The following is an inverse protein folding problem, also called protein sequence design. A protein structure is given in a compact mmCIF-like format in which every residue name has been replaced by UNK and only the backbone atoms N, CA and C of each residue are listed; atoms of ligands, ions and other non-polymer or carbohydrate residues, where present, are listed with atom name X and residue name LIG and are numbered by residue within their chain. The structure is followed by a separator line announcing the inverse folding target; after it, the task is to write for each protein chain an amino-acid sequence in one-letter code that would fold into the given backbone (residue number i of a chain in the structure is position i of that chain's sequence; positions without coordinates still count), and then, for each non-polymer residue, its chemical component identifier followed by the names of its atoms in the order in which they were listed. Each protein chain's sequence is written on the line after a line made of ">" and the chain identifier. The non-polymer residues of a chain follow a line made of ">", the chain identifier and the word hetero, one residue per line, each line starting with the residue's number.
data_IF_373651039582
#
_entry.id   IF_373651039582
#
_cell.length_a   1.000
_cell.length_b   1.000
_cell.length_c   1.000
_cell.angle_alpha   90.00
_cell.angle_beta   90.00
_cell.angle_gamma   90.00
#
_symmetry.space_group_name_H-M   'P 1'
#
loop_
_entity.id
_entity.type
_entity.pdbx_description
1 polymer ?
#
# COMPACT_ATOMS: atom_id res chain seq x y z
N UNK A 1 -15.10 32.45 31.77
CA UNK A 1 -15.33 31.39 31.95
C UNK A 1 -15.62 29.88 31.31
N UNK A 2 -17.13 29.96 31.02
CA UNK A 2 -18.14 29.85 29.93
C UNK A 2 -17.62 28.74 28.77
N UNK A 3 -16.90 30.13 28.00
CA UNK A 3 -15.80 29.66 26.54
C UNK A 3 -14.83 28.98 26.68
N UNK A 4 -14.16 28.98 27.57
CA UNK A 4 -13.07 28.17 28.12
C UNK A 4 -13.17 26.76 28.29
N UNK A 5 -14.65 26.47 29.01
CA UNK A 5 -14.69 24.48 29.34
C UNK A 5 -15.51 24.35 27.75
N UNK A 6 -15.89 25.01 27.17
CA UNK A 6 -16.74 24.51 26.16
C UNK A 6 -15.53 24.29 24.94
N UNK A 7 -14.68 24.97 24.82
CA UNK A 7 -13.59 24.74 23.75
C UNK A 7 -12.80 23.51 24.64
N UNK A 8 -12.16 23.09 26.00
CA UNK A 8 -11.99 21.95 26.52
C UNK A 8 -13.08 20.71 26.49
N UNK A 9 -14.09 20.97 26.41
CA UNK A 9 -15.42 19.92 26.03
C UNK A 9 -15.01 19.51 24.25
N UNK A 10 -14.70 20.15 23.42
CA UNK A 10 -14.67 19.98 22.19
C UNK A 10 -13.41 19.85 21.48
N UNK A 11 -12.17 19.51 22.54
CA UNK A 11 -11.26 19.16 22.19
C UNK A 11 -11.32 17.61 22.78
N UNK A 12 -11.87 17.39 23.83
CA UNK A 12 -12.36 15.46 24.25
C UNK A 12 -12.76 14.64 23.54
N UNK A 13 -13.79 15.12 22.43
CA UNK A 13 -14.49 14.35 21.46
C UNK A 13 -13.62 13.72 20.25
N UNK A 14 -12.74 14.59 20.37
CA UNK A 14 -11.17 13.69 19.05
C UNK A 14 -10.61 12.77 19.41
N UNK A 15 -11.39 11.54 20.14
CA UNK A 15 -10.54 9.76 20.41
C UNK A 15 -10.72 9.10 19.42
N UNK A 16 -10.14 9.26 18.22
CA UNK A 16 -9.85 8.37 17.17
C UNK A 16 -9.90 6.44 17.50
N UNK A 17 -11.28 5.92 17.65
CA UNK A 17 -11.85 4.75 18.01
C UNK A 17 -11.50 4.35 16.83
N UNK A 18 -10.03 3.16 17.14
CA UNK A 18 -9.67 2.26 16.06
C UNK A 18 -10.29 1.04 16.40
N UNK A 19 -11.88 1.05 15.47
CA UNK A 19 -13.05 0.00 15.36
C UNK A 19 -11.65 -1.38 13.84
N UNK A 20 -10.68 -2.01 14.77
CA UNK A 20 -10.65 -2.92 13.96
C UNK A 20 -11.39 -3.80 14.11
N UNK A 21 -11.61 -4.53 12.97
CA UNK A 21 -12.83 -5.84 13.27
C UNK A 21 -11.73 -6.66 13.82
N UNK A 22 -12.80 -7.78 14.51
CA UNK A 22 -11.94 -8.65 15.23
C UNK A 22 -11.25 -9.53 14.93
N UNK A 23 -9.90 -9.85 14.72
CA UNK A 23 -9.02 -10.59 14.20
C UNK A 23 -9.40 -12.24 14.89
N UNK A 24 -10.60 -12.87 14.31
CA UNK A 24 -11.24 -13.63 14.89
C UNK A 24 -12.18 -14.11 13.72
N UNK A 25 -12.51 -15.50 13.51
CA UNK A 25 -13.43 -16.24 12.52
C UNK A 25 -14.46 -17.24 13.66
N UNK A 26 -15.65 -16.98 12.84
CA UNK A 26 -16.82 -17.78 13.78
C UNK A 26 -16.05 -19.18 12.82
N UNK A 27 -16.10 -20.34 13.84
CA UNK A 27 -15.89 -21.69 13.28
C UNK A 27 -17.50 -23.02 13.87
N UNK A 28 -18.01 -23.35 13.23
CA UNK A 28 -18.85 -24.81 13.98
C UNK A 28 -18.71 -25.95 12.68
N UNK A 29 -19.01 -26.88 13.87
CA UNK A 29 -18.65 -28.43 13.21
C UNK A 29 -19.49 -28.99 14.13
N UNK A 30 -20.13 -30.30 13.61
CA UNK A 30 -20.56 -31.68 14.69
C UNK A 30 -19.44 -32.50 14.76
N UNK A 31 -18.96 -32.92 15.82
CA UNK A 31 -18.10 -33.71 15.97
C UNK A 31 -18.81 -35.17 16.36
N UNK A 32 -18.42 -36.66 15.33
CA UNK A 32 -18.97 -37.54 15.64
C UNK A 32 -18.05 -39.02 15.97
N UNK A 33 -18.26 -40.04 16.64
CA UNK A 33 -17.09 -40.81 16.76
C UNK A 33 -17.05 -41.53 15.63
N UNK A 34 -15.77 -42.67 15.53
CA UNK A 34 -15.84 -43.80 14.68
C UNK A 34 -17.05 -44.09 14.09
N UNK A 35 -17.79 -44.64 14.88
CA UNK A 35 -19.27 -45.42 14.85
C UNK A 35 -20.30 -44.52 14.43
N UNK A 36 -20.19 -43.15 14.08
CA UNK A 36 -21.26 -42.27 13.78
C UNK A 36 -22.08 -41.33 14.77
N UNK A 37 -21.75 -41.87 15.64
CA UNK A 37 -22.17 -41.34 17.20
C UNK A 37 -22.25 -40.08 17.45
N UNK A 38 -22.98 -39.20 18.00
CA UNK A 38 -22.49 -37.50 18.11
C UNK A 38 -21.84 -37.59 19.38
N UNK A 39 -21.12 -37.05 19.63
CA UNK A 39 -19.94 -36.58 20.69
C UNK A 39 -21.16 -35.10 21.60
N UNK A 40 -21.77 -35.75 22.63
CA UNK A 40 -22.58 -34.86 23.38
C UNK A 40 -22.36 -34.36 24.22
N UNK A 41 -22.16 -33.01 24.83
CA UNK A 41 -22.09 -32.22 26.35
C UNK A 41 -20.87 -32.72 26.85
N UNK A 42 -19.78 -32.91 25.46
CA UNK A 42 -18.12 -33.43 25.99
C UNK A 42 -17.25 -32.31 26.17
N UNK A 43 -16.30 -32.40 26.84
CA UNK A 43 -15.47 -31.31 26.44
C UNK A 43 -14.13 -31.57 26.04
N UNK A 44 -13.88 -31.34 24.96
CA UNK A 44 -13.32 -31.67 23.64
C UNK A 44 -12.09 -30.77 23.46
N UNK A 45 -10.59 -31.29 22.99
CA UNK A 45 -9.57 -30.43 22.53
C UNK A 45 -9.57 -30.40 21.13
N UNK A 46 -9.10 -29.33 20.51
CA UNK A 46 -9.19 -29.45 18.76
C UNK A 46 -8.34 -28.26 18.52
N UNK A 47 -7.10 -28.62 17.67
CA UNK A 47 -6.38 -27.96 17.13
C UNK A 47 -6.69 -27.94 15.96
N UNK A 48 -6.62 -26.49 15.96
CA UNK A 48 -6.54 -25.36 14.64
C UNK A 48 -5.90 -25.26 13.48
N UNK A 49 -5.56 -25.76 12.31
CA UNK A 49 -4.46 -25.23 11.58
C UNK A 49 -4.93 -24.70 9.84
N UNK A 50 -4.39 -23.47 10.10
CA UNK A 50 -4.99 -22.35 8.49
C UNK A 50 -3.64 -23.32 7.06
N UNK A 51 -4.34 -23.59 6.44
CA UNK A 51 -3.14 -24.55 5.52
C UNK A 51 -3.03 -23.75 4.17
N UNK A 52 -1.83 -23.30 3.39
CA UNK A 52 -1.84 -22.67 2.30
C UNK A 52 -1.76 -23.55 1.07
N UNK A 53 -2.69 -23.27 0.10
CA UNK A 53 -2.32 -23.76 -1.26
C UNK A 53 -2.94 -24.99 -1.49
N UNK A 54 -3.38 -26.01 -0.39
CA UNK A 54 -3.87 -27.39 -0.29
C UNK A 54 -4.46 -27.79 0.77
N UNK A 55 -5.13 -28.90 0.96
CA UNK A 55 -5.66 -29.54 2.07
C UNK A 55 -4.71 -30.00 2.70
N UNK A 56 -3.32 -30.58 2.24
CA UNK A 56 -2.16 -31.02 2.68
C UNK A 56 -0.80 -30.05 2.93
N UNK A 57 -1.07 -28.56 2.84
CA UNK A 57 0.02 -27.44 2.26
C UNK A 57 0.73 -27.64 3.66
N UNK A 58 1.29 -25.95 3.54
CA UNK A 58 1.66 -25.67 4.80
C UNK A 58 1.41 -24.75 5.92
N UNK A 59 1.16 -25.33 7.09
CA UNK A 59 0.39 -24.80 8.05
C UNK A 59 0.98 -23.24 8.18
N UNK A 60 0.45 -22.35 8.09
CA UNK A 60 1.08 -21.06 8.20
C UNK A 60 0.75 -20.73 10.22
N UNK A 61 -0.46 -21.23 10.37
CA UNK A 61 -1.23 -20.69 11.70
C UNK A 61 -1.59 -21.84 12.47
N UNK A 62 -1.17 -22.13 13.50
CA UNK A 62 -1.76 -23.51 14.19
C UNK A 62 -2.26 -22.70 15.86
N UNK A 63 -3.27 -23.06 16.28
CA UNK A 63 -3.93 -23.04 17.63
C UNK A 63 -4.41 -24.07 18.13
N UNK A 64 -4.45 -23.88 19.26
CA UNK A 64 -5.66 -25.11 20.20
C UNK A 64 -6.38 -24.62 20.88
N UNK A 65 -7.82 -24.87 21.27
CA UNK A 65 -8.82 -24.47 21.99
C UNK A 65 -9.16 -25.89 22.86
N UNK A 66 -10.32 -25.43 23.76
CA UNK A 66 -10.85 -26.30 24.27
C UNK A 66 -12.71 -25.94 24.56
N UNK A 67 -13.33 -26.95 23.83
CA UNK A 67 -14.75 -26.23 23.83
C UNK A 67 -15.64 -27.62 24.53
N UNK A 68 -16.69 -27.43 24.83
CA UNK A 68 -17.96 -28.37 25.15
C UNK A 68 -19.00 -28.45 24.05
N UNK A 69 -18.93 -29.36 23.48
CA UNK A 69 -20.27 -30.06 22.55
C UNK A 69 -21.95 -29.63 22.63
N UNK A 70 -22.54 -29.61 22.56
CA UNK A 70 -23.76 -29.29 22.74
C UNK A 70 -24.58 -30.77 22.62
N UNK A 71 -26.29 -30.66 22.76
CA UNK A 71 -26.77 -31.96 22.60
C UNK A 71 -27.03 -32.35 21.34
N UNK A 72 -26.19 -31.58 19.97
CA UNK A 72 -26.37 -32.03 18.51
C UNK A 72 -24.88 -32.10 18.32
N UNK A 73 -24.37 -32.42 19.29
CA UNK A 73 -22.78 -32.82 19.03
C UNK A 73 -21.95 -31.48 18.41
N UNK A 74 -22.78 -30.48 18.31
CA UNK A 74 -21.91 -29.16 17.85
C UNK A 74 -21.24 -28.65 18.43
N UNK A 75 -19.78 -27.66 18.07
CA UNK A 75 -18.80 -27.47 18.52
C UNK A 75 -19.21 -26.05 17.92
N UNK A 76 -19.24 -25.17 18.53
CA UNK A 76 -18.76 -23.95 18.57
C UNK A 76 -17.84 -23.33 19.19
N UNK A 77 -16.45 -22.20 17.73
CA UNK A 77 -15.10 -21.66 18.49
C UNK A 77 -15.12 -20.84 17.40
N UNK A 78 -13.96 -20.16 18.06
CA UNK A 78 -13.71 -18.65 17.29
C UNK A 78 -12.38 -18.51 16.88
N UNK A 79 -12.13 -19.25 15.27
CA UNK A 79 -10.34 -19.56 15.09
C UNK A 79 -10.04 -18.04 15.38
N UNK A 80 -8.68 -18.05 15.80
CA UNK A 80 -8.11 -16.93 16.33
C UNK A 80 -8.18 -16.27 17.69
N UNK A 81 -9.07 -17.06 18.59
CA UNK A 81 -9.46 -16.74 20.06
C UNK A 81 -8.35 -17.71 20.73
N UNK A 82 -7.23 -18.82 20.16
CA UNK A 82 -7.13 -19.78 21.18
C UNK A 82 -5.24 -19.12 21.40
N UNK A 83 -4.87 -20.79 22.03
CA UNK A 83 -3.72 -20.42 22.26
C UNK A 83 -2.77 -20.87 21.01
N UNK A 84 -2.43 -19.40 20.64
CA UNK A 84 -1.13 -19.55 19.11
C UNK A 84 -0.18 -21.04 19.02
N UNK A 85 0.16 -21.71 18.50
CA UNK A 85 1.27 -22.94 18.50
C UNK A 85 2.83 -22.04 17.57
N UNK A 86 1.67 -22.16 16.23
CA UNK A 86 2.56 -21.32 15.10
C UNK A 86 2.14 -20.47 14.36
N UNK A 87 2.51 -18.92 14.44
CA UNK A 87 2.68 -17.67 13.27
C UNK A 87 1.23 -16.96 14.41
N UNK A 88 0.88 -16.15 13.83
CA UNK A 88 -0.27 -15.20 14.90
C UNK A 88 -1.14 -15.29 13.51
N UNK A 89 -2.68 -14.73 14.26
CA UNK A 89 -3.60 -15.11 12.99
C UNK A 89 -3.82 -13.87 11.79
N UNK A 90 -3.34 -12.46 12.81
CA UNK A 90 -2.83 -11.07 11.77
C UNK A 90 -1.85 -11.27 11.05
N UNK A 91 -0.73 -11.97 10.76
CA UNK A 91 -0.07 -12.56 10.56
C UNK A 91 0.11 -13.23 8.71
N UNK A 92 -0.99 -13.88 8.55
CA UNK A 92 -1.50 -14.58 7.83
C UNK A 92 -1.66 -13.74 6.64
N UNK A 93 -1.42 -13.95 5.83
CA UNK A 93 -1.08 -13.31 4.28
C UNK A 93 -2.21 -14.20 3.04
N UNK A 94 -3.25 -13.72 3.53
CA UNK A 94 -4.74 -13.84 3.09
C UNK A 94 -4.56 -13.76 1.49
N UNK A 95 -3.51 -12.99 0.92
CA UNK A 95 -3.67 -12.96 -0.90
C UNK A 95 -2.56 -14.00 -1.12
N UNK A 96 -1.82 -14.62 -0.44
CA UNK A 96 -1.08 -15.61 -0.92
C UNK A 96 -1.94 -17.11 -1.37
N UNK A 97 -3.30 -16.88 -1.97
CA UNK A 97 -3.99 -17.92 -2.97
C UNK A 97 -4.39 -18.58 -2.06
N UNK A 98 -4.85 -20.04 -2.07
CA UNK A 98 -6.14 -20.46 -1.67
C UNK A 98 -5.54 -21.30 0.07
N UNK A 99 -6.68 -21.10 0.97
CA UNK A 99 -6.39 -21.63 2.38
C UNK A 99 -7.69 -22.80 2.73
N UNK A 100 -7.31 -23.90 3.55
CA UNK A 100 -8.05 -24.57 4.21
C UNK A 100 -8.00 -24.50 5.62
N UNK A 101 -8.88 -24.96 6.54
CA UNK A 101 -8.84 -24.88 7.66
C UNK A 101 -8.98 -26.59 8.33
N UNK A 102 -7.65 -27.10 8.44
CA UNK A 102 -7.70 -28.14 9.29
C UNK A 102 -8.16 -28.40 10.83
N UNK A 103 -8.98 -29.25 11.26
CA UNK A 103 -9.26 -29.19 12.78
C UNK A 103 -8.75 -30.89 13.09
N UNK A 104 -8.54 -31.11 14.21
CA UNK A 104 -7.69 -32.08 14.83
C UNK A 104 -8.23 -32.15 15.91
N UNK A 105 -9.35 -33.17 16.77
CA UNK A 105 -9.63 -33.22 17.68
C UNK A 105 -9.61 -34.86 18.92
N UNK A 106 -9.48 -34.16 19.81
CA UNK A 106 -9.68 -34.92 21.35
C UNK A 106 -10.72 -34.89 21.93
N UNK A 107 -11.18 -36.36 21.98
CA UNK A 107 -12.62 -36.75 22.62
C UNK A 107 -12.35 -35.83 24.33
N UNK A 108 -11.05 -36.06 24.74
CA UNK A 108 -10.80 -36.25 26.05
C UNK A 108 -10.25 -34.79 26.41
N UNK A 109 -10.14 -33.80 25.66
CA UNK A 109 -9.79 -32.42 26.16
C UNK A 109 -8.21 -32.52 26.00
N UNK A 110 -7.43 -33.45 25.86
CA UNK A 110 -5.69 -33.81 25.91
C UNK A 110 -5.53 -33.34 25.03
N UNK A 111 -4.77 -34.05 23.79
CA UNK A 111 -3.46 -33.39 22.99
C UNK A 111 -3.28 -34.71 22.11
N UNK A 112 -4.25 -35.76 22.08
CA UNK A 112 -4.11 -36.76 21.65
C UNK A 112 -5.34 -36.90 20.27
N UNK A 113 -5.02 -36.28 19.31
CA UNK A 113 -6.25 -35.65 18.17
C UNK A 113 -6.42 -36.81 17.51
N UNK A 114 -7.63 -37.24 17.25
CA UNK A 114 -7.60 -38.71 16.99
C UNK A 114 -8.90 -38.62 15.66
N UNK A 115 -9.84 -37.24 15.87
CA UNK A 115 -10.39 -37.32 14.52
C UNK A 115 -10.05 -36.00 13.92
N UNK A 116 -9.49 -36.55 12.78
CA UNK A 116 -9.35 -35.07 11.62
C UNK A 116 -10.37 -34.75 10.31
N UNK A 117 -10.80 -33.36 10.44
CA UNK A 117 -11.30 -32.90 8.75
C UNK A 117 -10.48 -31.50 7.94
N UNK A 118 -10.65 -31.31 6.78
CA UNK A 118 -10.38 -30.27 6.35
C UNK A 118 -10.83 -29.60 5.36
N UNK A 119 -11.35 -28.39 5.33
CA UNK A 119 -12.24 -28.19 4.52
C UNK A 119 -11.81 -26.61 3.76
N UNK A 120 -12.18 -26.30 2.56
CA UNK A 120 -11.64 -25.02 2.09
C UNK A 120 -12.58 -24.12 2.62
N UNK A 121 -11.42 -22.86 2.93
CA UNK A 121 -12.19 -21.25 2.90
C UNK A 121 -12.17 -21.22 1.90
N UNK A 122 -13.70 -21.18 1.40
CA UNK A 122 -14.56 -20.22 0.60
C UNK A 122 -14.31 -18.72 0.14
N UNK A 123 -13.94 -18.05 1.62
CA UNK A 123 -14.13 -16.99 1.68
C UNK A 123 -13.15 -16.52 2.98
N UNK A 124 -11.91 -16.22 2.43
CA UNK A 124 -11.14 -15.82 3.81
C UNK A 124 -12.09 -14.35 4.51
N UNK A 125 -11.85 -13.68 5.80
CA UNK A 125 -12.30 -12.25 6.20
C UNK A 125 -11.92 -11.12 4.97
N UNK A 126 -12.44 -11.60 3.97
CA UNK A 126 -12.30 -10.05 3.12
C UNK A 126 -12.70 -8.84 3.48
N UNK A 127 -13.58 -8.86 4.53
CA UNK A 127 -13.11 -7.42 5.01
C UNK A 127 -12.02 -7.07 6.03
N UNK A 128 -10.94 -7.95 6.38
CA UNK A 128 -10.00 -7.62 7.20
C UNK A 128 -8.68 -7.33 5.93
N UNK A 129 -8.73 -7.89 5.04
CA UNK A 129 -7.92 -8.07 3.51
C UNK A 129 -7.99 -6.49 2.62
N UNK A 130 -9.58 -6.06 2.17
CA UNK A 130 -10.22 -6.04 1.10
C UNK A 130 -9.55 -4.02 1.45
N UNK A 131 -9.49 -3.70 2.96
CA UNK A 131 -8.50 -2.50 2.97
C UNK A 131 -7.08 -2.15 3.02
N UNK A 132 -6.18 -3.06 3.37
CA UNK A 132 -5.25 -2.79 3.57
C UNK A 132 -4.04 -3.68 1.84
N UNK A 133 -4.83 -4.30 1.59
CA UNK A 133 -4.02 -5.18 0.98
C UNK A 133 -4.12 -4.54 -0.87
N UNK A 134 -4.96 -3.69 -0.90
CA UNK A 134 -5.69 -2.76 -2.52
C UNK A 134 -5.02 -1.60 -2.40
N UNK A 135 -4.10 -1.15 -1.43
CA UNK A 135 -3.29 0.45 -1.14
C UNK A 135 -4.45 1.47 -1.38
N UNK A 136 -4.57 2.49 -1.14
CA UNK A 136 -5.31 3.72 -1.21
C UNK A 136 -4.68 4.10 -2.57
N UNK A 137 -6.05 4.48 -3.51
CA UNK A 137 -6.03 5.08 -4.68
C UNK A 137 -5.19 6.21 -4.83
N UNK A 138 -5.23 7.20 -3.35
CA UNK A 138 -4.70 8.15 -3.46
C UNK A 138 -3.62 8.16 -2.37
N UNK A 139 -2.20 8.43 -2.62
CA UNK A 139 -0.73 8.56 -1.87
C UNK A 139 -0.92 9.79 -1.50
N UNK A 140 -0.91 10.88 -0.17
CA UNK A 140 -0.89 12.09 0.12
C UNK A 140 -0.20 12.21 1.38
N UNK A 141 0.79 13.16 0.77
CA UNK A 141 2.00 13.48 2.04
C UNK A 141 2.08 14.88 2.36
N UNK A 142 1.66 15.18 3.45
CA UNK A 142 1.82 16.91 3.66
C UNK A 142 2.26 17.02 5.17
N UNK A 143 2.56 18.52 5.56
CA UNK A 143 2.95 19.18 6.87
C UNK A 143 4.83 18.40 6.48
N UNK A 144 4.60 18.26 8.28
CA UNK A 144 6.12 18.23 8.59
C UNK A 144 6.38 16.81 8.86
N UNK A 145 6.33 16.35 7.60
CA UNK A 145 6.27 14.27 7.43
C UNK A 145 7.86 14.07 6.86
N UNK A 146 8.59 13.67 8.06
CA UNK A 146 10.51 12.99 7.41
C UNK A 146 10.57 12.25 6.28
N UNK A 147 11.36 12.04 6.00
CA UNK A 147 11.77 10.43 5.21
C UNK A 147 11.39 9.57 5.78
N UNK A 148 11.40 9.01 6.78
CA UNK A 148 11.28 7.92 6.98
C UNK A 148 9.82 7.50 7.36
N UNK A 149 8.79 9.05 7.88
CA UNK A 149 7.54 9.01 7.97
C UNK A 149 6.90 8.66 6.57
N UNK A 150 7.44 9.42 5.61
CA UNK A 150 6.90 9.60 4.22
C UNK A 150 7.13 7.92 3.41
N UNK A 151 8.55 7.17 3.62
CA UNK A 151 8.20 5.89 3.47
C UNK A 151 7.68 5.13 3.74
N UNK A 152 7.34 4.64 5.19
CA UNK A 152 6.68 3.74 5.70
C UNK A 152 4.82 3.98 5.31
N UNK A 153 4.64 5.89 5.30
CA UNK A 153 3.49 5.87 4.85
C UNK A 153 2.90 5.16 3.35
N UNK A 154 4.16 5.81 2.30
CA UNK A 154 3.98 4.69 0.98
C UNK A 154 3.84 3.35 1.13
N UNK A 155 4.69 3.18 1.57
CA UNK A 155 4.82 1.34 1.72
C UNK A 155 3.17 0.79 2.55
N UNK A 156 2.98 1.29 3.65
CA UNK A 156 1.62 0.66 4.00
C UNK A 156 0.56 1.33 3.30
N UNK A 157 0.42 2.43 2.23
CA UNK A 157 -0.61 3.34 1.56
C UNK A 157 -0.64 2.16 0.18
N UNK A 158 0.73 1.72 -0.63
CA UNK A 158 0.58 0.95 -2.12
C UNK A 158 0.33 0.18 -1.66
N UNK A 159 -0.74 -0.08 -3.35
CA UNK A 159 -0.99 -1.52 -3.58
C UNK A 159 -1.68 -1.02 -5.21
N UNK A 160 -2.02 -2.27 -5.50
CA UNK A 160 -2.63 -2.26 -6.72
C UNK A 160 -2.98 -1.66 -7.49
N UNK A 161 -3.73 -0.45 -6.66
CA UNK A 161 -5.22 0.37 -7.03
C UNK A 161 -4.53 1.28 -6.53
N UNK A 162 -3.79 1.79 -6.71
CA UNK A 162 -2.60 3.55 -6.08
C UNK A 162 -2.42 3.96 -7.60
N UNK A 163 -3.34 4.89 -7.81
CA UNK A 163 -2.70 5.70 -9.31
C UNK A 163 -2.17 7.24 -8.82
N UNK A 164 -2.57 7.73 -7.64
CA UNK A 164 -2.29 8.88 -7.98
C UNK A 164 -1.53 9.13 -6.55
N UNK A 165 -0.12 9.95 -6.56
CA UNK A 165 1.01 10.89 -5.54
C UNK A 165 0.58 12.27 -5.55
N UNK A 166 0.00 12.45 -4.44
CA UNK A 166 0.07 13.82 -3.95
C UNK A 166 1.25 14.31 -2.95
N UNK A 167 2.15 14.72 -3.59
CA UNK A 167 3.23 15.40 -1.81
C UNK A 167 3.54 16.99 -1.92
N UNK A 168 2.73 17.58 -1.25
CA UNK A 168 2.26 19.03 -0.73
C UNK A 168 2.93 19.45 0.14
N UNK A 169 3.43 20.98 0.62
CA UNK A 169 3.51 21.71 1.62
C UNK A 169 4.34 20.89 2.73
N UNK A 170 5.24 20.16 2.57
CA UNK A 170 6.03 19.59 3.37
C UNK A 170 7.25 20.02 3.67
N UNK A 171 7.45 20.02 5.04
CA UNK A 171 8.51 20.81 5.55
C UNK A 171 9.28 20.09 6.73
N UNK A 172 9.34 19.36 6.58
CA UNK A 172 10.35 17.65 7.22
C UNK A 172 10.96 16.51 5.78
N UNK A 173 10.43 17.16 5.33
CA UNK A 173 11.31 16.22 3.56
C UNK A 173 12.00 16.40 2.89
N UNK A 174 13.25 15.81 3.14
CA UNK A 174 14.58 16.33 2.06
C UNK A 174 14.77 15.49 1.02
N UNK A 175 14.34 13.94 1.33
CA UNK A 175 14.21 13.19 -0.26
C UNK A 175 12.89 12.14 -0.48
N UNK A 176 12.34 12.11 -1.28
CA UNK A 176 11.14 11.07 -1.53
C UNK A 176 11.45 10.16 -2.65
N UNK A 177 11.16 9.06 -2.00
CA UNK A 177 11.48 7.58 -2.81
C UNK A 177 10.50 7.36 -3.82
N UNK A 178 9.87 6.79 -4.79
CA UNK A 178 8.58 6.61 -5.42
C UNK A 178 9.17 5.57 -6.17
N UNK A 179 10.41 4.61 -6.36
CA UNK A 179 10.87 3.89 -7.00
C UNK A 179 10.01 2.24 -7.49
N UNK A 180 8.90 1.87 -5.76
CA UNK A 180 8.19 1.31 -6.31
C UNK A 180 6.86 1.56 -6.91
N UNK A 181 6.61 2.37 -7.65
CA UNK A 181 5.70 2.87 -8.71
C UNK A 181 6.50 2.80 -10.58
N UNK A 182 5.74 1.70 -10.86
CA UNK A 182 5.75 1.67 -12.29
C UNK A 182 5.50 2.68 -13.05
N UNK A 183 3.85 2.51 -12.93
CA UNK A 183 2.51 3.34 -13.64
C UNK A 183 1.88 3.79 -12.66
N UNK A 184 1.41 5.42 -12.60
CA UNK A 184 0.25 6.13 -12.14
C UNK A 184 -0.15 7.24 -13.06
N UNK A 185 -1.65 7.07 -12.71
CA UNK A 185 -2.26 8.60 -13.38
C UNK A 185 -1.77 9.54 -13.27
N UNK A 186 -1.45 10.46 -11.67
CA UNK A 186 -1.19 11.43 -11.32
C UNK A 186 0.01 11.18 -10.30
N UNK A 187 0.80 12.58 -11.00
CA UNK A 187 1.90 12.67 -10.12
C UNK A 187 1.36 14.18 -9.74
N UNK A 188 1.66 15.12 -8.37
CA UNK A 188 1.41 16.33 -8.33
C UNK A 188 2.09 16.25 -6.89
N UNK A 189 3.31 16.93 -7.19
CA UNK A 189 4.74 17.21 -5.97
C UNK A 189 4.46 18.99 -5.89
N UNK A 190 4.33 19.54 -4.85
CA UNK A 190 4.38 21.36 -4.83
C UNK A 190 4.32 21.46 -3.80
N UNK A 191 5.32 23.46 -3.49
CA UNK A 191 5.68 23.61 -2.22
C UNK A 191 6.25 22.54 -1.28
N UNK A 192 6.91 21.87 -1.08
CA UNK A 192 7.99 21.18 -0.67
C UNK A 192 8.93 21.58 0.04
N UNK A 193 9.27 22.75 0.66
CA UNK A 193 10.71 23.76 1.20
C UNK A 193 12.01 23.12 1.28
N UNK A 194 12.00 21.68 1.80
CA UNK A 194 13.45 21.12 1.91
C UNK A 194 13.93 20.00 1.33
N UNK A 195 12.51 19.51 0.06
CA UNK A 195 13.10 18.64 -0.87
C UNK A 195 14.00 18.87 -1.59
N UNK A 196 15.01 18.00 -1.87
CA UNK A 196 16.52 18.09 -2.66
C UNK A 196 16.24 16.90 -3.81
N UNK A 197 15.76 15.96 -3.16
CA UNK A 197 15.65 14.60 -4.43
C UNK A 197 14.20 13.85 -4.46
N UNK A 198 13.70 13.57 -5.83
CA UNK A 198 12.99 12.82 -6.25
C UNK A 198 13.76 11.45 -6.51
N UNK A 199 13.28 10.15 -6.06
CA UNK A 199 13.55 8.61 -7.00
C UNK A 199 12.05 8.38 -7.61
N UNK A 200 12.55 8.04 -9.13
CA UNK A 200 11.46 7.82 -9.98
C UNK A 200 11.79 6.72 -10.79
N UNK A 201 12.98 5.63 -10.46
CA UNK A 201 13.94 4.95 -10.98
C UNK A 201 12.93 3.92 -11.67
N UNK A 202 11.95 3.87 -11.31
CA UNK A 202 10.69 2.40 -12.16
C UNK A 202 9.93 2.81 -12.80
N UNK A 203 9.74 4.30 -12.38
CA UNK A 203 8.52 4.98 -13.06
C UNK A 203 8.18 4.97 -14.68
N UNK A 204 7.69 3.96 -15.63
CA UNK A 204 7.78 3.86 -16.36
C UNK A 204 6.36 4.82 -17.55
N UNK A 205 5.45 4.67 -16.53
CA UNK A 205 4.38 5.05 -17.28
C UNK A 205 3.50 6.09 -16.30
N UNK A 206 3.16 7.45 -17.04
CA UNK A 206 2.10 8.67 -16.51
C UNK A 206 1.00 8.94 -17.49
N UNK A 207 -0.25 8.36 -16.79
CA UNK A 207 -1.35 8.19 -17.48
C UNK A 207 -1.90 9.45 -17.82
N UNK A 208 -1.84 10.48 -16.90
CA UNK A 208 -2.67 12.20 -16.93
C UNK A 208 -2.16 13.00 -17.29
N UNK A 209 -2.86 14.00 -17.89
CA UNK A 209 -2.47 14.87 -18.71
C UNK A 209 -1.80 15.78 -18.32
N UNK A 210 -2.13 16.11 -16.97
CA UNK A 210 -1.15 17.22 -16.34
C UNK A 210 0.06 17.08 -15.06
N UNK A 211 1.18 15.72 -15.20
CA UNK A 211 1.66 15.69 -14.12
C UNK A 211 2.81 16.89 -13.78
N UNK A 212 3.05 17.13 -12.60
CA UNK A 212 3.45 18.49 -12.10
C UNK A 212 4.15 18.23 -10.53
N UNK A 213 5.58 19.16 -11.05
CA UNK A 213 6.47 18.94 -9.63
C UNK A 213 6.69 20.78 -9.72
N UNK A 214 6.35 21.27 -9.16
CA UNK A 214 6.64 22.49 -8.85
C UNK A 214 6.83 23.08 -7.47
N UNK A 215 7.31 24.41 -7.09
CA UNK A 215 7.18 25.16 -6.48
C UNK A 215 8.26 24.45 -5.33
N UNK A 216 9.51 23.68 -5.23
CA UNK A 216 9.79 23.04 -4.39
C UNK A 216 11.69 23.77 -4.70
N UNK A 217 11.79 24.63 -3.69
CA UNK A 217 12.87 25.38 -4.07
C UNK A 217 14.11 25.28 -3.80
N UNK A 218 14.62 24.03 -3.26
CA UNK A 218 15.50 23.39 -3.26
C UNK A 218 15.78 22.09 -3.90
N UNK A 219 14.84 21.55 -5.00
CA UNK A 219 14.70 20.34 -5.54
C UNK A 219 16.08 20.55 -6.93
N UNK A 220 16.59 19.95 -6.70
CA UNK A 220 18.29 19.60 -7.62
C UNK A 220 18.24 18.60 -8.11
N UNK A 221 17.38 17.21 -8.22
CA UNK A 221 17.61 16.31 -8.04
C UNK A 221 16.44 15.31 -8.41
N UNK A 222 15.98 15.02 -9.46
CA UNK A 222 15.27 14.59 -10.65
C UNK A 222 15.45 13.93 -11.50
N UNK A 223 15.06 12.83 -11.70
CA UNK A 223 15.27 12.15 -13.04
C UNK A 223 14.18 11.31 -13.42
N UNK A 224 13.74 10.75 -15.17
CA UNK A 224 13.23 9.64 -15.82
C UNK A 224 13.72 8.53 -16.10
N UNK A 225 14.68 7.99 -15.67
CA UNK A 225 15.55 6.79 -16.55
C UNK A 225 14.16 5.82 -17.11
N UNK A 226 13.29 5.58 -16.66
CA UNK A 226 12.61 4.21 -16.89
C UNK A 226 11.20 4.94 -17.85
N UNK A 227 11.06 6.24 -18.12
CA UNK A 227 9.71 6.52 -19.01
C UNK A 227 9.98 6.46 -19.90
N UNK A 228 8.97 5.80 -20.55
CA UNK A 228 8.12 5.83 -21.92
C UNK A 228 7.25 6.07 -22.51
N UNK A 229 6.03 6.37 -21.68
CA UNK A 229 5.04 7.21 -22.05
C UNK A 229 4.67 8.26 -20.52
N UNK A 230 4.23 9.68 -21.23
CA UNK A 230 3.15 9.93 -20.75
C UNK A 230 2.16 10.60 -21.55
N UNK A 231 0.94 11.38 -20.50
CA UNK A 231 0.10 11.91 -21.40
C UNK A 231 0.54 13.21 -21.77
N UNK A 232 -0.54 14.07 -21.36
CA UNK A 232 -0.34 15.20 -22.60
C UNK A 232 1.06 16.48 -22.15
N UNK A 233 1.27 16.46 -21.10
CA UNK A 233 2.05 18.05 -20.13
C UNK A 233 3.36 16.80 -19.16
N UNK A 234 4.45 17.70 -19.12
CA UNK A 234 4.91 17.56 -18.22
C UNK A 234 5.87 18.78 -17.04
N UNK A 235 5.53 19.42 -16.64
CA UNK A 235 5.63 20.46 -15.72
C UNK A 235 6.71 20.73 -14.20
N UNK A 236 7.59 20.87 -14.28
CA UNK A 236 8.69 21.21 -13.52
C UNK A 236 9.26 22.91 -13.22
N UNK A 237 8.54 23.51 -12.76
CA UNK A 237 8.46 25.20 -12.64
C UNK A 237 8.74 25.37 -11.40
N UNK A 238 9.56 26.40 -11.04
CA UNK A 238 9.49 26.82 -9.46
C UNK A 238 10.44 25.91 -8.48
N UNK A 239 11.24 25.07 -9.16
CA UNK A 239 12.40 24.23 -8.83
C UNK A 239 13.82 24.78 -8.73
N UNK A 240 14.77 24.18 -8.04
CA UNK A 240 16.35 24.11 -7.81
C UNK A 240 17.32 23.83 -8.90
N UNK A 241 16.23 22.98 -10.12
CA UNK A 241 17.18 22.11 -11.33
C UNK A 241 18.00 22.74 -11.74
N UNK A 242 19.36 22.36 -11.82
CA UNK A 242 20.43 22.72 -13.09
C UNK A 242 20.53 22.53 -14.51
N UNK A 243 20.99 22.66 -15.46
CA UNK A 243 21.13 23.17 -16.09
C UNK A 243 20.95 21.68 -17.13
N UNK A 244 22.58 20.82 -16.01
CA UNK A 244 22.77 19.36 -16.56
C UNK A 244 21.15 18.35 -16.41
N UNK A 245 20.39 19.03 -15.07
CA UNK A 245 19.25 18.52 -14.81
C UNK A 245 18.50 18.40 -16.02
N UNK A 246 18.11 19.53 -16.70
CA UNK A 246 17.41 19.81 -17.77
C UNK A 246 17.83 19.85 -18.73
N UNK A 247 19.36 19.49 -19.41
CA UNK A 247 19.45 18.50 -20.64
C UNK A 247 18.88 17.24 -20.48
N UNK A 248 19.50 16.93 -19.24
CA UNK A 248 19.00 15.31 -19.30
C UNK A 248 17.82 15.01 -19.04
N UNK A 249 16.30 16.02 -19.08
CA UNK A 249 15.27 15.30 -18.83
C UNK A 249 14.47 15.81 -20.48
N UNK A 250 15.38 16.57 -20.82
CA UNK A 250 15.11 17.16 -22.80
C UNK A 250 15.44 16.22 -23.47
N UNK A 251 16.93 15.06 -23.13
CA UNK A 251 17.18 14.02 -23.77
C UNK A 251 15.84 13.11 -23.58
N UNK A 252 15.64 12.79 -22.57
CA UNK A 252 14.95 11.76 -22.20
C UNK A 252 13.64 11.76 -23.08
N UNK A 253 12.95 13.14 -22.98
CA UNK A 253 11.27 13.49 -23.71
C UNK A 253 11.58 13.20 -24.72
N UNK A 254 12.81 13.29 -25.50
CA UNK A 254 12.65 12.91 -27.05
C UNK A 254 11.96 11.39 -27.60
N UNK A 255 12.01 10.42 -26.34
CA UNK A 255 11.81 9.24 -26.67
C UNK A 255 10.53 8.54 -26.10
N UNK A 256 9.85 9.60 -25.01
CA UNK A 256 8.53 9.07 -24.57
C UNK A 256 7.26 9.43 -25.33
N UNK A 257 6.77 8.43 -25.65
CA UNK A 257 5.44 8.70 -25.95
C UNK A 257 4.15 9.42 -25.28
N UNK A 258 3.24 10.33 -26.21
CA UNK A 258 3.50 10.70 -26.99
C UNK A 258 4.53 11.76 -28.01
N UNK A 259 5.34 11.16 -28.98
CA UNK A 259 6.53 12.04 -29.22
C UNK A 259 5.85 13.20 -29.84
N UNK A 260 4.77 13.70 -29.99
CA UNK A 260 4.43 14.86 -30.30
C UNK A 260 2.82 15.39 -29.42
N UNK A 261 2.90 16.41 -29.40
CA UNK A 261 1.71 17.20 -28.66
C UNK A 261 1.87 17.74 -27.41
N UNK A 262 3.37 17.15 -26.80
CA UNK A 262 3.14 17.74 -24.84
C UNK A 262 3.32 18.93 -25.04
N UNK A 263 3.50 19.58 -23.98
CA UNK A 263 3.29 20.67 -22.82
C UNK A 263 4.87 20.29 -22.04
N UNK A 264 5.96 21.19 -22.28
CA UNK A 264 6.93 21.00 -21.82
C UNK A 264 7.32 22.42 -21.33
N UNK A 265 7.33 22.32 -19.76
CA UNK A 265 7.35 23.20 -19.06
C UNK A 265 8.89 23.07 -17.64
N UNK A 266 9.89 23.81 -18.14
CA UNK A 266 10.85 23.82 -17.37
C UNK A 266 11.94 24.59 -16.99
N UNK A 267 11.05 25.98 -17.18
CA UNK A 267 11.78 27.51 -16.22
C UNK A 267 10.84 27.26 -15.16
N UNK A 268 11.68 28.84 -15.04
CA UNK A 268 11.51 28.99 -13.14
C UNK A 268 12.32 28.67 -12.23
N UNK A 269 13.44 27.96 -12.51
CA UNK A 269 14.65 27.46 -11.49
C UNK A 269 14.96 28.70 -10.98
N UNK A 270 15.65 28.12 -10.04
CA UNK A 270 16.62 28.97 -8.89
C UNK A 270 17.34 27.83 -8.27
N UNK A 271 18.70 28.84 -8.86
CA UNK A 271 18.96 29.58 -9.67
C UNK A 271 18.58 29.54 -11.60
N UNK A 272 18.08 30.40 -12.24
CA UNK A 272 17.49 29.91 -13.68
C UNK A 272 18.83 29.11 -14.39
N UNK A 273 18.16 28.25 -15.29
CA UNK A 273 19.04 26.73 -15.40
C UNK A 273 18.22 26.26 -17.23
N UNK A 274 18.85 27.82 -18.02
CA UNK A 274 18.56 27.51 -19.59
C UNK A 274 19.49 26.22 -19.90
N UNK A 275 19.14 25.61 -21.04
CA UNK A 275 19.50 24.42 -21.62
C UNK A 275 20.64 24.71 -21.91
N UNK A 276 21.95 24.21 -22.02
CA UNK A 276 23.42 24.10 -22.77
C UNK A 276 23.66 23.15 -23.80
N UNK A 277 24.81 23.16 -24.80
CA UNK A 277 24.80 22.11 -25.19
C UNK A 277 24.34 21.36 -26.19
N UNK A 278 23.97 20.08 -25.98
CA UNK A 278 23.31 19.21 -26.53
C UNK A 278 21.60 19.53 -25.65
N UNK A 279 21.10 20.10 -25.02
CA UNK A 279 20.05 20.49 -24.52
C UNK A 279 19.52 21.17 -25.39
N UNK A 280 20.29 22.16 -25.70
CA UNK A 280 19.45 23.33 -26.94
C UNK A 280 19.27 22.68 -28.03
N UNK A 281 20.32 21.69 -28.96
CA UNK A 281 19.49 20.57 -29.92
C UNK A 281 17.91 19.74 -29.72
N UNK A 282 18.57 19.38 -28.09
CA UNK A 282 17.33 18.32 -27.85
C UNK A 282 15.71 19.16 -27.60
N UNK A 283 15.77 20.21 -26.86
CA UNK A 283 14.73 21.62 -26.96
C UNK A 283 14.14 21.66 -28.32
N UNK A 284 15.37 21.97 -29.05
CA UNK A 284 15.06 22.74 -30.65
C UNK A 284 14.53 21.36 -31.50
N UNK A 285 14.66 20.07 -31.22
CA UNK A 285 13.96 18.96 -31.87
C UNK A 285 12.40 18.47 -31.06
N UNK A 286 12.11 18.68 -29.86
CA UNK A 286 11.05 18.23 -29.30
C UNK A 286 10.13 19.65 -29.84
N UNK A 287 10.67 20.24 -29.99
CA UNK A 287 9.74 21.89 -30.67
C UNK A 287 9.31 21.54 -32.10
N UNK A 288 10.08 20.96 -32.85
CA UNK A 288 10.50 20.47 -34.47
C UNK A 288 9.15 19.53 -34.64
N UNK A 289 8.91 18.46 -33.52
CA UNK A 289 8.18 17.39 -33.51
C UNK A 289 6.60 17.81 -33.09
N UNK A 290 6.64 18.91 -32.61
CA UNK A 290 5.26 19.30 -32.66
C UNK A 290 4.82 19.29 -31.03
N UNK A 291 5.54 19.72 -30.25
CA UNK A 291 5.94 20.09 -28.59
C UNK A 291 5.90 21.25 -28.20
N UNK A 292 5.01 21.82 -27.30
CA UNK A 292 5.59 23.14 -26.64
C UNK A 292 6.38 22.99 -25.58
N UNK A 293 7.44 23.86 -25.51
CA UNK A 293 8.67 23.82 -24.97
C UNK A 293 9.21 24.46 -24.13
N UNK A 294 9.49 24.82 -22.98
CA UNK A 294 9.36 26.45 -22.11
C UNK A 294 10.93 25.73 -21.23
N UNK A 295 11.76 27.01 -20.89
CA UNK A 295 13.06 26.57 -20.48
C UNK A 295 13.08 28.33 -19.83
N UNK A 296 14.15 27.93 -19.11
CA UNK A 296 14.47 29.29 -18.12
C UNK A 296 15.74 30.14 -19.79
#
# INVERSE_FOLDING_TARGET
>A
MKKITLIALLFCSFTLLFAQAPQKMSYQSVIRKTDGSLVVNTSVGIKISILQGSTSGTAVYVETQTTTTNINGLATLAIGGGTPITGTFAGINWASGTYFIKTETDLTGGTNYTISGTSQLLSVPYALYAGSSQGKTSIVLTGNITNAQAAAQIAAEFGPYTENIYVRNTTGLTTLDLSMFTSILQLAISNNVNLTKINLSNLAIIYGAEPFVEKNPVLSSIAFPSLTSIGDSIYLTGNALTSTVINSILNKLLNVTPISGKNISLGGQTPPAPPTGQGIIDKQTLISTGNGVSTD
#
